data_IF_888973896624
#
_entry.id   IF_888973896624
#
_cell.length_a   1.000
_cell.length_b   1.000
_cell.length_c   1.000
_cell.angle_alpha   90.00
_cell.angle_beta   90.00
_cell.angle_gamma   90.00
#
_symmetry.space_group_name_H-M   'P 1'
#
loop_
_entity.id
_entity.type
_entity.pdbx_description
1 polymer ?
#
# COMPACT_ATOMS: atom_id res chain seq x y z
N UNK A 1 7.60 6.26 -13.43
CA UNK A 1 7.10 7.20 -12.78
C UNK A 1 6.08 7.55 -12.31
N UNK A 2 4.97 7.63 -11.44
CA UNK A 2 3.60 7.60 -11.14
C UNK A 2 3.34 8.75 -11.17
N UNK A 3 2.15 9.28 -11.93
CA UNK A 3 1.30 10.26 -11.45
C UNK A 3 -0.17 10.66 -10.18
N UNK A 4 -0.51 11.34 -10.24
CA UNK A 4 -1.79 11.98 -9.36
C UNK A 4 -2.83 11.11 -9.87
N UNK A 5 -3.05 10.97 -11.04
CA UNK A 5 -4.15 10.38 -12.03
C UNK A 5 -3.95 8.81 -11.96
N UNK A 6 -2.84 8.38 -11.07
CA UNK A 6 -2.68 6.49 -11.25
C UNK A 6 -3.88 6.20 -9.79
N UNK A 7 -3.96 7.49 -9.00
CA UNK A 7 -5.00 7.12 -8.24
C UNK A 7 -6.16 8.00 -7.91
N UNK A 8 -7.00 7.68 -8.63
CA UNK A 8 -7.99 8.56 -9.07
C UNK A 8 -8.97 8.67 -8.07
N UNK A 9 -9.46 7.37 -7.63
CA UNK A 9 -10.73 6.76 -6.41
C UNK A 9 -9.65 7.00 -5.10
N UNK A 10 -10.44 6.99 -3.87
CA UNK A 10 -10.33 6.63 -2.49
C UNK A 10 -10.42 5.08 -3.10
N UNK A 11 -9.25 4.80 -2.00
CA UNK A 11 -8.89 3.57 -1.70
C UNK A 11 -8.13 2.77 -2.46
N UNK A 12 -7.73 3.39 -3.63
CA UNK A 12 -6.74 2.91 -4.47
C UNK A 12 -5.20 3.05 -3.89
N UNK A 13 -4.68 2.29 -4.28
CA UNK A 13 -3.51 2.35 -3.97
C UNK A 13 -2.78 1.91 -5.27
N UNK A 14 -0.97 2.51 -5.37
CA UNK A 14 0.77 1.64 -5.71
C UNK A 14 1.14 1.75 -5.09
N UNK A 15 1.82 0.67 -5.32
CA UNK A 15 3.48 0.41 -5.00
C UNK A 15 4.56 0.92 -5.40
N UNK A 16 5.67 1.98 -5.21
CA UNK A 16 6.79 2.23 -5.86
C UNK A 16 8.11 1.89 -5.18
N UNK A 17 8.84 1.34 -5.65
CA UNK A 17 10.13 1.80 -5.03
C UNK A 17 10.83 2.97 -5.19
N UNK A 18 11.78 3.63 -3.92
CA UNK A 18 12.04 4.44 -3.62
C UNK A 18 13.26 4.26 -2.33
N UNK A 19 14.75 4.55 -3.77
CA UNK A 19 15.83 4.28 -2.90
C UNK A 19 16.14 2.44 -2.03
N UNK A 20 15.42 1.64 -3.12
CA UNK A 20 15.63 0.65 -2.32
C UNK A 20 14.05 0.26 -1.33
N UNK A 21 13.47 1.31 -0.92
CA UNK A 21 12.29 0.75 0.18
C UNK A 21 11.07 1.03 -0.75
N UNK A 22 10.32 -0.04 -0.95
CA UNK A 22 9.00 -0.30 -1.17
C UNK A 22 8.55 0.58 -0.15
N UNK A 23 7.43 1.51 -0.91
CA UNK A 23 6.54 2.98 -0.44
C UNK A 23 4.84 2.65 -1.04
N UNK A 24 4.09 2.50 -0.34
CA UNK A 24 2.86 2.34 -0.87
C UNK A 24 1.95 4.21 -0.41
N UNK A 25 1.25 4.62 -1.96
CA UNK A 25 1.01 5.51 -1.86
C UNK A 25 -0.21 5.53 -2.18
N UNK A 26 -1.20 6.07 -1.33
CA UNK A 26 -2.75 5.77 -1.82
C UNK A 26 -3.46 7.29 -0.96
N UNK A 27 -4.55 6.99 -2.10
CA UNK A 27 -5.72 8.27 -1.73
C UNK A 27 -6.78 8.16 -0.10
N UNK A 28 -6.49 9.08 0.66
CA UNK A 28 -7.83 8.51 1.50
C UNK A 28 -9.25 8.62 1.54
N UNK A 29 -9.87 8.83 2.59
CA UNK A 29 -11.52 8.95 1.86
C UNK A 29 -12.09 10.71 1.49
N UNK A 30 -10.66 11.08 2.43
CA UNK A 30 -10.28 12.51 2.20
C UNK A 30 -10.28 13.58 0.87
N UNK A 31 -10.33 12.12 -0.21
CA UNK A 31 -9.26 12.61 -1.30
C UNK A 31 -8.14 13.06 -1.37
N UNK A 32 -7.54 12.92 -0.12
CA UNK A 32 -5.64 13.03 0.38
C UNK A 32 -4.89 12.32 0.10
N UNK A 33 -4.02 12.61 -1.45
CA UNK A 33 -2.68 11.65 -1.30
C UNK A 33 -2.23 11.39 0.25
N UNK A 34 -1.42 10.20 0.33
CA UNK A 34 -0.50 9.86 1.79
C UNK A 34 0.47 8.89 0.82
N UNK A 35 1.38 8.71 1.37
CA UNK A 35 2.60 7.81 1.27
C UNK A 35 2.79 7.12 2.82
N UNK A 36 3.07 5.59 2.58
CA UNK A 36 4.02 4.79 3.58
C UNK A 36 4.74 3.89 3.47
N UNK A 37 5.99 3.54 4.16
CA UNK A 37 6.48 2.46 3.69
C UNK A 37 5.77 1.11 3.92
N UNK A 38 5.99 0.41 2.85
CA UNK A 38 5.45 -0.61 2.18
C UNK A 38 5.75 -1.91 3.53
N UNK A 39 5.70 -1.55 5.10
CA UNK A 39 6.54 -2.28 5.60
C UNK A 39 5.12 -2.28 6.75
N UNK A 40 4.46 -3.97 7.32
CA UNK A 40 3.93 -3.95 8.53
C UNK A 40 5.04 -3.58 9.88
N UNK A 41 4.76 -2.16 10.55
CA UNK A 41 4.73 -1.67 12.26
C UNK A 41 5.63 -3.28 12.93
N UNK A 42 4.16 -4.25 12.84
CA UNK A 42 4.51 -5.55 13.72
C UNK A 42 5.20 -6.17 13.53
N UNK A 43 5.60 -7.00 12.27
CA UNK A 43 6.71 -7.96 11.89
C UNK A 43 7.43 -7.92 10.57
N UNK A 44 7.47 -6.54 10.37
CA UNK A 44 8.40 -6.40 8.99
C UNK A 44 7.66 -6.90 7.39
N UNK A 45 6.41 -7.49 7.89
CA UNK A 45 6.36 -8.03 6.58
C UNK A 45 5.58 -7.18 5.44
N UNK A 46 5.82 -7.36 4.05
CA UNK A 46 4.91 -6.34 3.04
C UNK A 46 3.55 -6.20 3.26
N UNK A 47 3.24 -5.16 2.88
CA UNK A 47 1.42 -4.89 3.09
C UNK A 47 0.95 -5.61 1.96
N UNK A 48 1.50 -4.64 0.89
CA UNK A 48 1.17 -4.81 -0.29
C UNK A 48 2.26 -5.70 -1.43
N UNK A 49 1.15 -6.58 -1.84
CA UNK A 49 2.33 -7.53 -3.14
C UNK A 49 2.08 -7.08 -4.24
N UNK A 50 1.24 -6.52 -5.17
CA UNK A 50 0.69 -5.52 -6.02
C UNK A 50 1.19 -4.61 -6.25
N UNK A 51 1.60 -4.18 -7.29
CA UNK A 51 1.56 -2.91 -7.53
C UNK A 51 0.79 -1.54 -7.74
N UNK A 52 -0.24 -1.97 -7.77
CA UNK A 52 -1.66 -1.42 -7.79
C UNK A 52 -2.33 -2.32 -7.11
N UNK A 53 -3.43 -1.33 -6.22
CA UNK A 53 -4.88 -2.37 -5.97
C UNK A 53 -5.73 -1.89 -5.47
N UNK A 54 -6.91 -2.09 -4.64
CA UNK A 54 -7.55 -1.13 -3.64
C UNK A 54 -7.54 -2.04 -1.96
N UNK A 55 -7.61 -0.83 -1.43
CA UNK A 55 -7.88 -1.66 -0.16
C UNK A 55 -9.65 -1.33 0.18
N UNK A 56 -9.44 -2.96 1.01
CA UNK A 56 -10.92 -2.81 1.73
C UNK A 56 -10.79 -2.39 3.11
N UNK A 57 -11.98 -2.05 3.77
CA UNK A 57 -12.35 -0.66 4.78
C UNK A 57 -11.29 -1.06 6.28
N UNK A 58 -10.23 -2.26 6.53
CA UNK A 58 -9.59 -3.04 6.90
C UNK A 58 -8.30 -3.70 6.14
N UNK A 59 -7.12 -3.29 6.73
CA UNK A 59 -5.60 -3.59 5.59
C UNK A 59 -5.13 -4.78 6.59
N UNK A 60 -5.37 -5.85 6.35
CA UNK A 60 -4.93 -7.29 6.73
C UNK A 60 -3.95 -7.54 6.01
N UNK A 61 -2.80 -7.73 7.18
CA UNK A 61 -1.18 -8.27 6.46
C UNK A 61 -2.02 -9.70 6.71
N UNK A 62 -1.79 -10.91 5.55
CA UNK A 62 -1.67 -12.21 5.27
C UNK A 62 -0.01 -12.50 6.05
N UNK A 63 0.18 -13.29 7.04
CA UNK A 63 1.26 -13.60 7.50
C UNK A 63 1.50 -15.59 6.95
N UNK A 64 2.28 -15.28 5.74
CA UNK A 64 2.61 -16.78 5.43
C UNK A 64 2.48 -17.63 5.87
N UNK A 65 2.85 -17.35 7.27
CA UNK A 65 3.55 -18.68 8.49
C UNK A 65 2.26 -18.69 8.64
N UNK A 66 0.96 -17.97 8.92
CA UNK A 66 -0.10 -18.36 9.71
C UNK A 66 -1.22 -19.37 9.31
N UNK A 67 -0.41 -19.76 8.20
CA UNK A 67 -1.92 -20.64 6.98
C UNK A 67 -0.58 -22.26 6.99
N UNK A 68 0.17 -22.27 8.38
CA UNK A 68 0.52 -23.85 8.77
C UNK A 68 0.19 -23.70 10.00
#
# INVERSE_FOLDING_TARGET
>A
MAAQNDIAKPSEYITLDIGGESVIILRNSKGILKAFFNVCRHRGTRICQNNKGNFSKTIKVRLPWLDL
#
